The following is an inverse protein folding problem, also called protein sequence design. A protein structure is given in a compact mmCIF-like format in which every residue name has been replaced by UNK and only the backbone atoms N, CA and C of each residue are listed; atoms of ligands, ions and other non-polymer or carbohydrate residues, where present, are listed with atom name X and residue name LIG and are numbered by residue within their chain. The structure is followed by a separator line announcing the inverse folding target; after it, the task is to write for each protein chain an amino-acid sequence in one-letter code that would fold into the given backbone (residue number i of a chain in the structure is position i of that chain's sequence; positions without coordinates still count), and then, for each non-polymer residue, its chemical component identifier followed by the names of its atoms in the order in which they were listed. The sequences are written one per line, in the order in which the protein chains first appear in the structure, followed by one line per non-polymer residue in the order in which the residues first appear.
data_IF_376341396182
#
_entry.id   IF_376341396182
#
_cell.length_a   1.000
_cell.length_b   1.000
_cell.length_c   1.000
_cell.angle_alpha   90.00
_cell.angle_beta   90.00
_cell.angle_gamma   90.00
#
_symmetry.space_group_name_H-M   'P 1'
#
loop_
_entity.id
_entity.type
_entity.pdbx_description
1 polymer ?
#
# COMPACT_ATOMS: atom_id res chain seq x y z
N UNK A 1 -10.71 7.48 -3.01
CA UNK A 1 -11.54 7.24 -2.21
C UNK A 1 -13.15 7.25 -2.31
N UNK A 2 -14.01 6.70 -2.37
CA UNK A 2 -15.20 7.77 -2.33
C UNK A 2 -15.55 9.07 -1.98
N UNK A 3 -14.99 9.41 -0.73
CA UNK A 3 -15.15 10.37 0.42
C UNK A 3 -14.27 11.68 -0.73
N UNK A 4 -13.20 11.27 -0.98
CA UNK A 4 -12.32 12.56 -1.27
C UNK A 4 -13.34 12.96 -3.06
N UNK A 5 -13.47 11.91 -4.14
CA UNK A 5 -13.87 12.71 -4.93
C UNK A 5 -15.27 12.96 -5.09
N UNK A 6 -16.25 13.06 -3.63
CA UNK A 6 -17.59 13.04 -3.37
C UNK A 6 -17.22 14.95 -3.22
N UNK A 7 -15.97 15.27 -2.50
CA UNK A 7 -15.55 16.60 -2.01
C UNK A 7 -15.15 17.20 -3.52
N UNK A 8 -14.23 16.47 -3.95
CA UNK A 8 -13.56 17.22 -5.54
C UNK A 8 -15.21 17.86 -6.15
N UNK A 9 -16.34 16.19 -6.41
CA UNK A 9 -17.26 16.93 -7.74
C UNK A 9 -18.07 17.69 -6.95
N UNK A 10 -18.00 17.83 -5.49
CA UNK A 10 -19.08 18.73 -5.00
C UNK A 10 -18.73 20.22 -5.07
N UNK A 11 -17.60 20.59 -5.42
CA UNK A 11 -16.43 21.75 -5.46
C UNK A 11 -16.88 22.08 -6.45
N UNK A 12 -16.53 21.10 -7.46
CA UNK A 12 -16.35 21.39 -9.27
C UNK A 12 -18.13 21.94 -9.87
N UNK A 13 -19.07 21.31 -9.12
CA UNK A 13 -20.57 21.51 -9.57
C UNK A 13 -20.69 22.39 -8.84
N UNK A 14 -20.25 23.39 -7.64
CA UNK A 14 -20.78 24.11 -6.61
C UNK A 14 -21.67 24.12 -5.97
N UNK A 15 -21.86 22.77 -5.41
CA UNK A 15 -22.39 22.48 -4.83
C UNK A 15 -22.58 21.73 -3.13
N UNK A 16 -23.27 21.77 -1.95
CA UNK A 16 -23.00 21.42 -0.88
C UNK A 16 -22.99 20.04 -0.78
N UNK A 17 -21.95 19.72 0.13
CA UNK A 17 -21.55 17.94 -0.27
C UNK A 17 -22.32 17.26 0.26
N UNK A 18 -23.80 17.08 0.67
CA UNK A 18 -25.21 16.65 1.31
C UNK A 18 -25.76 16.56 -0.08
N UNK A 19 -25.48 17.05 -1.54
CA UNK A 19 -25.62 17.19 -2.56
C UNK A 19 -25.05 16.41 -3.14
N UNK A 20 -24.13 15.33 -3.10
CA UNK A 20 -23.66 14.88 -3.89
C UNK A 20 -23.23 13.58 -3.27
N UNK A 21 -23.94 12.27 -3.72
CA UNK A 21 -23.31 10.59 -3.01
C UNK A 21 -22.49 10.08 -4.11
N UNK A 22 -21.02 9.41 -3.96
CA UNK A 22 -20.91 8.90 -4.46
C UNK A 22 -21.11 7.05 -3.96
N UNK A 23 -21.67 6.42 -4.59
CA UNK A 23 -21.65 4.86 -4.80
C UNK A 23 -20.93 4.50 -5.58
N UNK A 24 -19.63 3.67 -4.79
CA UNK A 24 -18.45 2.53 -5.61
C UNK A 24 -19.18 0.94 -5.18
N UNK A 25 -19.48 0.59 -6.45
CA UNK A 25 -19.60 -0.92 -6.73
C UNK A 25 -17.87 -1.44 -6.83
N UNK A 26 -18.28 -2.89 -7.37
CA UNK A 26 -16.80 -3.67 -7.30
C UNK A 26 -16.51 -3.45 -8.54
N UNK A 27 -14.74 -3.06 -8.53
CA UNK A 27 -14.03 -2.44 -9.53
C UNK A 27 -12.75 -3.97 -9.86
N UNK A 28 -12.73 -3.41 -11.89
CA UNK A 28 -12.17 -4.83 -11.83
C UNK A 28 -10.63 -4.02 -11.95
N UNK A 29 -9.93 -3.40 -10.91
CA UNK A 29 -8.50 -2.95 -10.99
C UNK A 29 -8.30 -1.97 -11.26
N UNK A 30 -7.71 -0.93 -10.63
CA UNK A 30 -6.94 0.17 -10.66
C UNK A 30 -5.75 0.81 -10.83
N UNK A 31 -4.72 0.02 -10.13
CA UNK A 31 -3.43 0.05 -10.07
C UNK A 31 -2.76 1.77 -9.99
N UNK A 32 -3.31 2.57 -9.89
CA UNK A 32 -3.62 4.05 -9.16
C UNK A 32 -4.51 5.05 -10.28
N UNK A 33 -4.50 4.40 -11.35
CA UNK A 33 -5.79 5.08 -12.63
C UNK A 33 -6.45 5.57 -12.11
N UNK A 34 -7.45 5.14 -11.31
CA UNK A 34 -8.75 5.48 -10.97
C UNK A 34 -8.77 6.18 -9.58
N UNK A 35 -7.33 6.81 -9.10
CA UNK A 35 -7.48 7.67 -8.01
C UNK A 35 -8.20 9.06 -8.62
N UNK A 36 -8.11 9.57 -9.23
CA UNK A 36 -8.63 10.69 -9.64
C UNK A 36 -10.26 10.59 -10.24
N UNK A 37 -10.81 12.04 -10.06
CA UNK A 37 -11.67 12.55 -10.50
C UNK A 37 -11.28 13.10 -12.34
N UNK A 38 -11.89 12.14 -13.33
CA UNK A 38 -11.70 12.11 -14.69
C UNK A 38 -12.47 13.30 -15.11
N UNK A 39 -12.36 14.27 -16.16
CA UNK A 39 -13.20 14.84 -16.46
C UNK A 39 -14.71 14.10 -17.31
N UNK A 40 -14.63 13.37 -17.55
CA UNK A 40 -15.93 12.53 -18.12
C UNK A 40 -16.95 12.40 -16.93
N UNK A 41 -16.24 12.72 -15.63
CA UNK A 41 -17.20 12.58 -14.28
C UNK A 41 -18.55 13.88 -14.53
N UNK A 42 -17.58 15.03 -14.57
CA UNK A 42 -18.16 16.09 -14.59
C UNK A 42 -19.47 16.33 -15.79
N UNK A 43 -18.53 15.99 -17.05
CA UNK A 43 -19.50 15.86 -18.50
C UNK A 43 -21.27 15.04 -17.70
N UNK A 44 -20.76 13.86 -17.34
CA UNK A 44 -21.85 13.05 -16.91
C UNK A 44 -23.23 13.34 -16.37
N UNK A 45 -22.09 14.28 -14.82
CA UNK A 45 -22.77 14.84 -14.19
C UNK A 45 -23.89 16.26 -14.39
N UNK A 46 -22.82 16.94 -15.01
CA UNK A 46 -23.74 17.58 -15.83
C UNK A 46 -24.62 17.64 -16.69
N UNK A 47 -24.42 16.24 -17.36
CA UNK A 47 -25.73 15.70 -18.45
C UNK A 47 -26.79 15.47 -18.00
N UNK A 48 -26.79 14.54 -16.64
CA UNK A 48 -27.54 14.11 -16.05
C UNK A 48 -28.43 15.13 -15.31
N UNK A 49 -28.22 16.38 -14.90
CA UNK A 49 -29.02 17.55 -14.27
C UNK A 49 -29.33 18.24 -14.97
N UNK A 50 -29.14 18.46 -16.25
CA UNK A 50 -29.39 18.92 -17.49
C UNK A 50 -30.64 18.55 -18.44
N UNK A 51 -30.57 17.32 -18.24
CA UNK A 51 -31.63 16.17 -19.34
C UNK A 51 -32.50 15.45 -17.56
N UNK A 52 -32.61 15.55 -16.56
CA UNK A 52 -32.87 15.34 -15.07
C UNK A 52 -32.96 13.92 -15.39
N UNK A 53 -32.48 12.90 -15.96
CA UNK A 53 -32.28 11.76 -15.99
C UNK A 53 -31.06 11.19 -16.00
N UNK A 54 -31.10 9.75 -15.27
CA UNK A 54 -29.83 9.21 -15.21
C UNK A 54 -28.93 9.03 -15.94
N UNK A 55 -27.78 9.16 -16.50
CA UNK A 55 -26.71 8.89 -17.78
C UNK A 55 -25.56 7.96 -16.87
N UNK A 56 -25.53 7.15 -18.32
CA UNK A 56 -24.26 6.41 -18.28
C UNK A 56 -23.18 6.41 -18.86
N UNK A 57 -21.83 6.12 -18.48
CA UNK A 57 -20.87 6.32 -19.71
C UNK A 57 -20.15 4.93 -19.37
N UNK A 58 -19.46 4.80 -20.61
CA UNK A 58 -18.31 3.91 -19.84
C UNK A 58 -17.51 3.49 -21.44
N UNK A 59 -16.13 3.83 -20.94
CA UNK A 59 -15.22 3.87 -22.01
C UNK A 59 -14.67 2.64 -22.84
N UNK A 60 -14.16 2.68 -23.89
CA UNK A 60 -13.36 1.54 -24.65
C UNK A 60 -12.09 1.20 -24.52
N UNK A 61 -11.65 0.06 -24.78
CA UNK A 61 -10.42 -0.30 -24.50
C UNK A 61 -9.75 0.19 -25.30
N UNK A 62 -9.47 0.85 -26.82
CA UNK A 62 -8.81 1.50 -27.77
C UNK A 62 -9.10 2.99 -27.21
N UNK A 63 -10.00 3.64 -26.55
CA UNK A 63 -9.91 5.31 -26.33
C UNK A 63 -9.56 5.37 -24.83
N UNK A 64 -9.51 4.17 -23.75
CA UNK A 64 -8.51 4.46 -23.01
C UNK A 64 -7.24 4.49 -23.03
N UNK A 65 -6.85 3.96 -23.92
CA UNK A 65 -5.26 4.32 -24.04
C UNK A 65 -4.92 5.56 -24.27
N UNK A 66 -5.98 6.57 -24.78
CA UNK A 66 -6.03 7.99 -25.01
C UNK A 66 -6.35 8.93 -23.79
N UNK A 67 -7.21 8.27 -23.51
CA UNK A 67 -7.59 9.17 -22.49
C UNK A 67 -7.18 8.96 -20.71
N UNK A 68 -7.24 7.53 -20.67
CA UNK A 68 -6.94 7.67 -19.08
C UNK A 68 -5.06 7.81 -19.29
N UNK A 69 -5.18 7.98 -17.60
CA UNK A 69 -3.47 8.18 -17.21
C UNK A 69 -2.41 7.77 -17.40
N UNK A 70 -1.40 7.72 -17.70
CA UNK A 70 0.04 7.01 -18.28
C UNK A 70 0.84 6.97 -17.48
N UNK A 71 1.73 6.42 -17.10
CA UNK A 71 2.92 6.10 -16.04
C UNK A 71 4.27 6.34 -16.71
N UNK A 72 4.91 6.66 -15.51
CA UNK A 72 6.46 6.35 -16.12
C UNK A 72 7.04 7.98 -16.51
N UNK A 73 6.90 7.93 -17.80
CA UNK A 73 7.15 9.05 -18.82
C UNK A 73 8.22 9.86 -17.82
N UNK A 74 9.24 9.09 -18.22
CA UNK A 74 10.85 10.41 -17.20
C UNK A 74 12.14 9.88 -18.25
N UNK A 75 12.70 11.19 -17.83
CA UNK A 75 13.81 11.05 -19.03
C UNK A 75 15.30 11.41 -18.00
N UNK A 76 15.66 10.18 -17.11
CA UNK A 76 16.68 10.50 -16.14
C UNK A 76 18.23 10.13 -16.73
N UNK A 77 19.10 11.12 -16.42
CA UNK A 77 20.73 10.92 -16.06
C UNK A 77 21.19 10.44 -14.22
N UNK A 78 21.53 9.55 -14.48
CA UNK A 78 22.38 8.90 -13.11
C UNK A 78 23.33 8.64 -13.26
N UNK A 79 24.02 8.63 -11.79
CA UNK A 79 25.34 9.21 -11.31
C UNK A 79 26.01 7.90 -9.85
N UNK A 80 26.79 7.37 -9.98
CA UNK A 80 26.74 6.82 -8.67
C UNK A 80 28.28 6.97 -8.35
N UNK A 81 28.90 7.91 -7.42
CA UNK A 81 30.04 7.64 -6.82
C UNK A 81 30.74 6.68 -5.63
N UNK A 82 31.70 6.53 -6.63
CA UNK A 82 32.28 5.24 -5.26
C UNK A 82 33.74 5.16 -5.11
N UNK A 83 34.31 4.76 -3.79
CA UNK A 83 35.67 4.65 -3.51
C UNK A 83 36.43 3.84 -4.34
N UNK A 84 37.97 3.37 -3.92
CA UNK A 84 38.58 2.16 -5.01
C UNK A 84 38.08 0.98 -4.13
N UNK A 85 37.74 1.16 -3.52
CA UNK A 85 37.34 -0.28 -2.99
C UNK A 85 35.35 -0.70 -2.73
N UNK A 86 34.93 0.28 -4.03
CA UNK A 86 33.71 0.27 -4.32
C UNK A 86 32.79 0.18 -3.24
N UNK A 87 32.69 1.19 -2.40
CA UNK A 87 31.89 1.64 -1.51
C UNK A 87 30.98 2.96 -2.21
N UNK A 88 29.57 3.11 -1.65
CA UNK A 88 29.16 4.05 -2.46
C UNK A 88 29.16 5.43 -1.69
N UNK A 89 29.81 6.71 -2.32
CA UNK A 89 29.95 7.87 -1.58
C UNK A 89 28.75 9.13 -1.52
N UNK A 90 28.56 8.76 -3.32
CA UNK A 90 27.13 9.49 -3.39
C UNK A 90 26.64 8.99 -4.42
N UNK A 91 24.95 9.30 -4.39
CA UNK A 91 24.12 8.80 -5.79
C UNK A 91 23.69 10.28 -6.25
N UNK A 92 23.37 10.20 -8.18
CA UNK A 92 22.71 11.80 -8.28
C UNK A 92 21.65 11.35 -9.47
N UNK A 93 20.63 11.76 -9.55
CA UNK A 93 19.95 12.21 -10.46
C UNK A 93 19.23 13.31 -11.05
N UNK A 94 19.35 13.87 -12.00
CA UNK A 94 18.81 14.90 -12.94
C UNK A 94 17.91 14.47 -14.56
N UNK A 95 17.07 15.63 -14.59
CA UNK A 95 16.70 14.88 -15.95
C UNK A 95 15.30 15.82 -16.19
N UNK A 96 13.90 14.98 -16.56
CA UNK A 96 12.89 15.36 -16.97
C UNK A 96 11.92 14.44 -16.64
N UNK A 97 10.75 14.88 -16.11
CA UNK A 97 9.62 14.02 -16.13
C UNK A 97 8.31 14.62 -16.64
N UNK A 98 8.04 13.89 -18.03
CA UNK A 98 6.26 14.35 -18.37
C UNK A 98 5.43 14.25 -18.19
N UNK A 99 4.33 15.18 -17.53
CA UNK A 99 3.03 15.36 -17.17
C UNK A 99 2.14 15.01 -18.10
N UNK A 100 2.27 15.04 -19.46
CA UNK A 100 1.33 15.34 -20.06
C UNK A 100 0.83 16.87 -20.25
N UNK A 101 -0.62 16.94 -21.22
CA UNK A 101 -1.00 18.51 -21.32
C UNK A 101 -1.62 19.16 -19.99
N UNK A 102 -1.61 18.53 -18.87
CA UNK A 102 -2.31 18.94 -17.90
C UNK A 102 -2.03 18.55 -16.37
N UNK A 103 -1.64 18.82 -14.72
CA UNK A 103 -1.71 18.90 -13.71
C UNK A 103 -2.47 18.12 -13.53
N UNK A 104 -2.78 17.00 -13.17
CA UNK A 104 -3.56 16.46 -12.39
C UNK A 104 -3.15 15.37 -11.22
N UNK A 105 -3.97 15.35 -10.55
CA UNK A 105 -4.11 14.73 -8.87
C UNK A 105 -2.70 14.68 -8.34
N UNK A 106 -2.29 13.27 -8.86
CA UNK A 106 -0.62 13.19 -7.89
C UNK A 106 0.36 13.41 -8.54
N UNK A 107 0.22 13.37 -10.04
CA UNK A 107 0.89 13.51 -11.41
C UNK A 107 2.85 13.59 -10.97
N UNK A 108 2.75 15.40 -10.11
CA UNK A 108 4.23 15.51 -10.18
C UNK A 108 5.22 15.06 -9.06
N UNK A 109 4.46 14.14 -8.21
CA UNK A 109 5.13 13.26 -6.85
C UNK A 109 5.55 12.51 -7.40
N UNK A 110 5.09 11.08 -8.32
CA UNK A 110 5.96 10.13 -9.12
C UNK A 110 7.19 10.32 -9.60
N UNK A 111 6.87 11.90 -10.81
CA UNK A 111 8.08 12.32 -11.15
C UNK A 111 9.03 12.80 -10.80
N UNK A 112 9.01 13.00 -9.58
CA UNK A 112 10.10 13.97 -8.59
C UNK A 112 9.94 13.33 -7.38
N UNK A 113 9.31 14.02 -6.15
CA UNK A 113 9.30 13.47 -4.41
C UNK A 113 8.82 11.95 -4.47
N UNK A 114 9.04 10.97 -4.89
CA UNK A 114 8.72 10.07 -4.52
C UNK A 114 10.20 9.08 -5.39
N UNK A 115 10.40 9.88 -6.21
CA UNK A 115 11.40 8.96 -6.66
C UNK A 115 12.82 9.16 -6.12
N UNK A 116 12.87 10.51 -5.96
CA UNK A 116 13.74 11.12 -4.94
C UNK A 116 13.91 10.52 -3.17
N UNK A 117 12.47 9.92 -2.73
CA UNK A 117 12.48 9.38 -1.42
C UNK A 117 12.62 8.11 -1.31
N UNK A 118 12.37 7.26 -2.57
CA UNK A 118 13.38 6.20 -2.94
C UNK A 118 14.74 5.41 -3.23
N UNK A 119 15.11 6.64 -4.04
CA UNK A 119 16.50 6.64 -5.16
C UNK A 119 17.76 5.78 -4.11
N UNK A 120 17.47 6.14 -3.08
CA UNK A 120 18.76 5.13 -2.18
C UNK A 120 18.46 4.00 -1.67
N UNK A 121 17.21 3.36 -1.69
CA UNK A 121 17.02 2.01 -1.44
C UNK A 121 17.35 1.61 -0.71
N UNK A 122 17.84 0.22 -0.68
CA UNK A 122 18.68 -0.62 0.28
C UNK A 122 19.93 -0.57 0.45
N UNK A 123 20.75 0.38 0.22
CA UNK A 123 22.00 0.87 0.15
C UNK A 123 22.62 2.29 1.47
N UNK A 124 23.83 2.08 1.16
CA UNK A 124 24.34 2.89 2.46
C UNK A 124 24.67 3.81 1.50
N UNK A 125 24.39 5.02 1.28
CA UNK A 125 24.76 5.97 0.48
C UNK A 125 24.47 7.10 0.84
N UNK A 126 26.04 7.55 1.57
CA UNK A 126 25.59 9.31 2.57
C UNK A 126 25.18 10.01 1.80
N UNK A 127 25.19 10.49 0.33
CA UNK A 127 24.97 11.46 -0.40
C UNK A 127 24.20 11.38 -0.62
N UNK A 128 22.73 12.38 -1.55
CA UNK A 128 22.24 12.02 -2.68
C UNK A 128 21.71 13.31 -2.89
N UNK A 129 21.63 13.66 -4.28
CA UNK A 129 21.09 14.51 -5.31
C UNK A 129 20.21 14.23 -6.29
N UNK A 130 19.14 15.43 -6.33
CA UNK A 130 18.00 15.28 -7.33
C UNK A 130 17.87 16.75 -7.80
N UNK A 131 17.23 16.50 -9.15
CA UNK A 131 17.25 17.54 -9.81
C UNK A 131 16.00 16.96 -10.87
N UNK A 132 14.99 16.72 -10.93
CA UNK A 132 14.20 16.48 -11.90
C UNK A 132 13.02 17.55 -12.31
N UNK A 133 13.10 17.91 -13.62
CA UNK A 133 11.93 18.94 -14.10
C UNK A 133 10.95 17.81 -14.59
N UNK A 134 9.87 18.47 -14.14
CA UNK A 134 8.56 18.03 -14.67
C UNK A 134 8.05 18.72 -15.64
N UNK A 135 7.49 18.50 -16.74
CA UNK A 135 7.31 18.89 -18.14
C UNK A 135 6.23 19.01 -18.64
N UNK A 136 5.36 20.01 -19.01
CA UNK A 136 3.43 19.91 -19.93
C UNK A 136 4.12 19.57 -21.48
N UNK A 137 3.47 18.41 -21.97
CA UNK A 137 3.57 18.24 -23.50
C UNK A 137 2.37 17.70 -23.99
N UNK A 138 2.29 17.93 -25.11
CA UNK A 138 1.23 17.43 -25.99
C UNK A 138 0.99 16.16 -26.28
N UNK A 139 1.27 15.62 -24.58
CA UNK A 139 0.52 13.78 -24.19
C UNK A 139 -0.65 13.73 -23.38
N UNK A 140 -1.10 12.45 -23.30
CA UNK A 140 -2.11 12.66 -22.17
C UNK A 140 -1.94 12.72 -21.36
N UNK A 141 -2.88 12.54 -19.70
CA UNK A 141 -2.14 12.78 -18.72
C UNK A 141 -1.57 11.95 -17.90
N UNK A 142 -0.48 12.65 -17.44
CA UNK A 142 0.54 11.72 -16.51
C UNK A 142 -0.48 11.40 -15.41
N UNK A 143 -0.13 10.10 -14.43
CA UNK A 143 -0.71 9.39 -12.72
C UNK A 143 0.05 8.58 -12.69
N UNK A 144 -0.54 7.92 -11.41
CA UNK A 144 -0.19 7.14 -10.67
C UNK A 144 -0.31 5.53 -11.37
N UNK A 145 0.73 4.63 -11.51
CA UNK A 145 0.42 3.48 -12.59
C UNK A 145 1.29 2.58 -11.10
N UNK A 146 1.26 1.66 -10.36
CA UNK A 146 1.86 0.77 -9.55
C UNK A 146 2.94 1.07 -9.25
N UNK A 147 3.56 1.86 -7.35
CA UNK A 147 4.77 1.85 -7.37
C UNK A 147 4.86 3.50 -7.10
N UNK A 148 4.35 4.33 -8.56
CA UNK A 148 4.55 5.51 -9.11
C UNK A 148 5.78 6.04 -8.55
N UNK A 149 6.99 6.41 -9.22
CA UNK A 149 8.06 6.80 -9.27
C UNK A 149 9.22 5.96 -8.10
N UNK A 150 8.60 5.01 -7.34
CA UNK A 150 9.66 4.27 -6.60
C UNK A 150 10.03 2.80 -7.72
N UNK A 151 9.69 2.29 -8.42
CA UNK A 151 10.33 1.38 -9.24
C UNK A 151 11.23 2.09 -10.20
N UNK A 152 10.98 3.14 -10.66
CA UNK A 152 11.76 4.26 -11.61
C UNK A 152 13.09 4.31 -10.65
N UNK A 153 13.36 4.91 -9.05
CA UNK A 153 13.95 5.08 -8.36
C UNK A 153 14.73 3.72 -8.38
N UNK A 154 13.86 2.89 -7.95
CA UNK A 154 14.81 1.25 -7.82
C UNK A 154 15.52 0.77 -9.10
N UNK A 155 15.40 0.94 -10.31
CA UNK A 155 15.48 0.79 -11.34
C UNK A 155 17.19 1.45 -11.60
N UNK A 156 16.58 3.01 -11.46
CA UNK A 156 17.50 3.79 -11.40
C UNK A 156 18.94 3.60 -10.90
N UNK A 157 18.70 3.08 -9.57
CA UNK A 157 19.92 2.73 -8.53
C UNK A 157 20.27 1.23 -8.90
N UNK A 158 20.00 0.05 -9.53
CA UNK A 158 19.85 -1.43 -9.47
C UNK A 158 20.90 -1.05 -11.20
N UNK A 159 20.64 -0.40 -12.03
CA UNK A 159 20.98 -0.54 -13.30
C UNK A 159 22.40 0.71 -13.16
N UNK A 160 22.35 1.82 -12.35
CA UNK A 160 23.99 2.00 -12.02
C UNK A 160 25.00 1.29 -10.91
N UNK A 161 24.43 0.34 -9.99
CA UNK A 161 25.06 -0.85 -9.20
C UNK A 161 25.58 -1.76 -10.00
N UNK A 162 25.48 -1.88 -11.39
CA UNK A 162 25.60 -2.71 -12.66
C UNK A 162 26.89 -2.27 -13.48
N UNK A 163 26.33 -1.48 -13.70
CA UNK A 163 27.38 -0.31 -14.03
C UNK A 163 28.60 -0.27 -13.49
N UNK A 164 28.62 0.22 -12.68
CA UNK A 164 29.77 0.54 -11.70
C UNK A 164 30.29 -0.82 -11.53
N UNK A 165 29.67 -1.96 -11.32
CA UNK A 165 30.16 -3.34 -11.26
C UNK A 165 30.89 -3.54 -12.39
N UNK A 166 30.72 -3.62 -13.31
CA UNK A 166 31.10 -3.63 -15.01
C UNK A 166 32.67 -2.82 -15.41
N UNK A 167 32.72 -1.59 -14.65
CA UNK A 167 33.42 -0.53 -14.66
C UNK A 167 34.63 -0.71 -13.63
N UNK A 168 34.41 -0.90 -12.19
CA UNK A 168 35.64 -1.59 -11.29
C UNK A 168 35.90 -2.71 -11.56
N UNK A 169 35.30 -4.07 -12.74
CA UNK A 169 35.51 -5.34 -11.96
C UNK A 169 35.20 -5.66 -11.09
N UNK A 170 34.64 -5.40 -10.48
CA UNK A 170 33.68 -5.78 -9.11
C UNK A 170 32.98 -7.11 -9.34
N UNK A 171 32.55 -8.26 -9.26
CA UNK A 171 31.48 -8.94 -9.41
C UNK A 171 29.95 -8.10 -8.79
N UNK A 172 28.80 -7.74 -9.28
CA UNK A 172 27.86 -7.02 -9.19
C UNK A 172 27.29 -8.04 -7.87
N UNK A 173 26.92 -8.87 -7.99
CA UNK A 173 26.59 -9.48 -6.37
C UNK A 173 27.42 -8.84 -4.98
N UNK A 174 29.09 -8.92 -4.88
CA UNK A 174 29.99 -8.83 -3.92
C UNK A 174 29.81 -7.27 -3.84
N UNK A 175 29.66 -6.25 -5.11
CA UNK A 175 29.69 -4.93 -5.08
C UNK A 175 27.98 -4.31 -4.48
N UNK A 176 27.25 -4.92 -4.30
CA UNK A 176 25.46 -5.30 -3.72
C UNK A 176 25.75 -5.13 -2.03
N UNK A 177 26.52 -6.51 -1.88
CA UNK A 177 26.70 -7.08 -0.33
C UNK A 177 27.32 -6.19 0.46
N UNK A 178 28.47 -5.24 -0.53
CA UNK A 178 29.27 -4.31 0.09
C UNK A 178 28.75 -3.12 1.05
N UNK A 179 27.90 -2.75 0.19
CA UNK A 179 26.74 -1.33 0.25
C UNK A 179 25.41 -1.25 0.71
N UNK A 180 24.88 -3.05 1.47
CA UNK A 180 23.43 -2.80 2.02
C UNK A 180 23.95 -2.38 3.49
N UNK A 181 22.75 -1.31 3.29
CA UNK A 181 22.56 -0.82 5.07
C UNK A 181 22.62 -2.43 6.18
N UNK A 182 23.25 -2.41 7.17
CA UNK A 182 22.91 -3.61 8.02
C UNK A 182 22.11 -3.32 9.00
N UNK A 183 21.53 -4.45 9.36
CA UNK A 183 20.11 -4.38 10.36
C UNK A 183 20.81 -3.23 11.68
N UNK A 184 22.39 -3.48 12.41
CA UNK A 184 22.98 -3.11 13.53
C UNK A 184 22.78 -1.11 13.40
N UNK A 185 22.25 -0.94 11.83
CA UNK A 185 22.24 0.56 11.70
C UNK A 185 20.94 0.71 11.69
N UNK A 186 19.90 0.56 11.61
CA UNK A 186 18.73 1.20 11.81
C UNK A 186 18.45 1.65 13.25
N UNK A 187 17.56 2.09 13.71
CA UNK A 187 16.72 2.86 12.64
C UNK A 187 17.75 3.84 11.90
N UNK A 188 17.49 3.80 10.27
CA UNK A 188 18.73 4.59 9.68
C UNK A 188 18.06 5.35 9.24
N UNK A 189 18.44 6.94 9.29
CA UNK A 189 18.28 8.40 8.63
C UNK A 189 19.26 8.22 7.18
N UNK A 190 18.55 7.88 6.17
CA UNK A 190 18.72 7.97 4.95
C UNK A 190 18.68 9.18 4.45
N UNK A 191 19.93 9.62 3.29
CA UNK A 191 20.23 11.11 2.59
C UNK A 191 18.96 11.18 2.21
N UNK A 192 17.99 10.70 0.98
CA UNK A 192 16.52 10.87 0.94
C UNK A 192 15.40 11.68 1.54
N UNK A 193 15.86 12.09 2.96
CA UNK A 193 15.17 12.26 4.01
C UNK A 193 14.29 11.54 4.49
N UNK A 194 14.01 10.64 4.51
CA UNK A 194 13.27 9.74 5.55
C UNK A 194 13.96 8.50 6.39
N UNK A 195 13.50 8.21 7.55
CA UNK A 195 14.17 7.12 8.30
C UNK A 195 13.85 5.79 8.11
N UNK A 196 14.73 4.96 8.14
CA UNK A 196 14.32 3.38 7.51
C UNK A 196 14.10 2.81 9.09
N UNK A 197 13.04 2.12 9.35
CA UNK A 197 12.67 1.40 10.96
C UNK A 197 13.12 0.36 10.94
N UNK A 198 13.24 -0.87 10.03
CA UNK A 198 14.02 -2.37 10.43
C UNK A 198 13.97 -2.25 8.74
N UNK A 199 14.43 -3.99 9.04
CA UNK A 199 15.09 -4.29 7.84
C UNK A 199 16.66 -5.47 8.11
N UNK A 200 16.42 -6.67 7.50
CA UNK A 200 17.69 -7.61 7.11
C UNK A 200 17.91 -7.79 5.66
N UNK A 201 18.07 -6.50 5.25
CA UNK A 201 18.51 -6.51 3.30
C UNK A 201 19.12 -7.73 2.57
N UNK A 202 20.90 -8.08 3.78
CA UNK A 202 21.59 -8.32 3.24
C UNK A 202 20.76 -10.10 3.18
N UNK A 203 20.23 -11.03 4.57
CA UNK A 203 19.34 -11.89 4.51
C UNK A 203 18.40 -11.96 3.10
N UNK A 204 17.40 -11.25 3.38
CA UNK A 204 16.62 -11.29 2.28
C UNK A 204 17.13 -11.20 0.85
N UNK A 205 18.24 -10.68 0.14
CA UNK A 205 18.84 -10.79 -0.87
C UNK A 205 20.15 -12.12 -0.70
N UNK A 206 20.58 -13.00 0.37
CA UNK A 206 20.53 -13.87 0.39
C UNK A 206 20.13 -15.13 0.18
N UNK A 207 18.69 -14.76 0.59
CA UNK A 207 17.63 -15.81 0.24
C UNK A 207 17.20 -15.88 -1.03
N UNK A 208 17.50 -14.99 -1.71
CA UNK A 208 16.78 -14.80 -3.17
C UNK A 208 17.87 -15.75 -4.17
N UNK A 209 19.02 -15.61 -3.76
CA UNK A 209 20.05 -16.22 -4.36
C UNK A 209 20.32 -17.70 -3.95
N UNK A 210 19.62 -18.29 -2.93
CA UNK A 210 19.73 -19.17 -2.48
C UNK A 210 18.36 -20.22 -3.64
N UNK A 211 16.92 -19.90 -2.99
CA UNK A 211 16.02 -20.12 -3.99
C UNK A 211 16.00 -20.01 -5.38
N UNK A 212 16.68 -18.87 -5.90
CA UNK A 212 16.95 -18.78 -7.22
C UNK A 212 18.06 -19.53 -7.96
N UNK A 213 18.71 -20.53 -6.91
CA UNK A 213 19.90 -21.36 -7.13
C UNK A 213 20.41 -20.91 -8.37
N UNK A 214 21.25 -19.75 -7.95
CA UNK A 214 21.73 -18.59 -8.56
C UNK A 214 23.71 -19.36 -8.74
N UNK A 215 23.79 -20.33 -7.91
CA UNK A 215 25.16 -20.93 -7.84
C UNK A 215 25.07 -21.40 -9.29
N UNK A 216 24.19 -22.22 -9.48
CA UNK A 216 23.89 -23.38 -10.64
C UNK A 216 23.73 -22.57 -12.00
N UNK A 217 23.84 -21.45 -11.84
CA UNK A 217 23.53 -20.24 -12.97
C UNK A 217 24.54 -20.75 -14.32
N UNK A 218 25.64 -20.87 -14.09
CA UNK A 218 26.40 -21.36 -15.38
C UNK A 218 25.98 -22.81 -16.27
N UNK A 219 25.69 -23.59 -15.18
CA UNK A 219 25.38 -24.87 -16.16
C UNK A 219 24.25 -24.40 -17.01
N UNK A 220 22.67 -23.85 -16.06
CA UNK A 220 21.56 -23.89 -17.35
C UNK A 220 22.34 -22.91 -18.35
N UNK A 221 23.26 -21.86 -18.51
CA UNK A 221 24.05 -20.83 -18.90
C UNK A 221 24.31 -21.70 -20.64
N UNK A 222 25.16 -22.94 -20.05
CA UNK A 222 25.48 -23.66 -20.98
C UNK A 222 24.97 -24.65 -21.95
N UNK A 223 23.10 -24.72 -21.16
CA UNK A 223 22.17 -25.93 -21.32
C UNK A 223 21.50 -24.68 -22.47
N UNK A 224 21.71 -23.47 -22.45
CA UNK A 224 20.24 -22.40 -23.36
C UNK A 224 21.75 -22.28 -24.19
N UNK A 225 22.98 -22.22 -24.04
CA UNK A 225 23.46 -22.06 -25.40
C UNK A 225 23.72 -23.58 -26.41
N UNK A 226 23.58 -24.23 -25.76
CA UNK A 226 23.27 -25.30 -26.95
C UNK A 226 22.33 -25.25 -27.43
N UNK A 227 21.15 -24.79 -26.76
CA UNK A 227 20.23 -25.23 -27.65
C UNK A 227 19.75 -23.90 -28.63
N UNK A 228 20.87 -23.15 -28.98
CA UNK A 228 21.19 -21.88 -29.46
C UNK A 228 20.52 -21.00 -29.16
N UNK A 229 20.39 -20.32 -27.93
CA UNK A 229 19.92 -19.79 -26.96
C UNK A 229 20.77 -18.84 -26.22
N UNK A 230 20.59 -17.39 -26.31
CA UNK A 230 21.52 -16.66 -24.86
C UNK A 230 21.16 -16.33 -23.76
N UNK A 231 21.46 -16.97 -22.66
CA UNK A 231 20.87 -16.73 -21.13
C UNK A 231 21.24 -15.53 -20.48
N UNK A 232 20.54 -14.78 -19.95
CA UNK A 232 20.91 -13.72 -19.00
C UNK A 232 20.48 -13.68 -17.69
N UNK A 233 21.36 -13.56 -16.16
CA UNK A 233 20.14 -13.91 -15.13
C UNK A 233 20.84 -12.16 -14.65
N UNK A 234 19.61 -11.78 -13.97
CA UNK A 234 19.48 -10.36 -13.12
C UNK A 234 18.96 -10.39 -12.30
N UNK A 235 19.90 -9.86 -10.68
CA UNK A 235 19.54 -10.16 -9.28
C UNK A 235 19.12 -8.51 -8.75
N UNK A 236 17.95 -8.29 -8.82
CA UNK A 236 17.91 -6.59 -8.34
C UNK A 236 17.29 -6.63 -6.83
N UNK A 237 17.94 -5.52 -5.67
CA UNK A 237 17.24 -5.46 -4.54
C UNK A 237 16.49 -4.10 -4.75
N UNK A 238 15.60 -3.80 -4.68
CA UNK A 238 14.56 -2.72 -3.88
C UNK A 238 13.89 -2.61 -2.33
N UNK A 239 13.75 -1.13 -2.37
CA UNK A 239 12.91 -0.76 -1.23
C UNK A 239 11.65 0.22 -1.12
N UNK A 240 10.63 0.21 -1.01
CA UNK A 240 9.62 0.69 -1.31
C UNK A 240 9.27 1.88 -0.13
N UNK A 241 9.19 3.03 -0.05
CA UNK A 241 8.19 4.20 0.81
C UNK A 241 6.97 3.78 0.52
N UNK A 242 6.82 3.26 1.73
CA UNK A 242 4.92 3.02 1.47
C UNK A 242 4.44 3.96 2.26
N UNK A 243 2.54 3.52 2.55
CA UNK A 243 2.04 4.35 3.34
C UNK A 243 2.16 5.81 3.83
N UNK A 244 2.27 6.83 2.62
CA UNK A 244 1.98 8.27 2.65
C UNK A 244 1.11 8.83 4.07
N UNK A 245 1.55 9.23 5.05
CA UNK A 245 1.25 9.86 6.46
C UNK A 245 0.19 10.51 6.01
N UNK A 246 -1.37 9.76 6.97
CA UNK A 246 -2.72 10.36 6.63
C UNK A 246 -3.17 9.24 7.64
N UNK A 247 -4.55 10.05 8.21
CA UNK A 247 -5.30 9.25 9.10
C UNK A 247 -6.10 8.30 8.78
N UNK A 248 -6.68 7.47 8.77
CA UNK A 248 -7.72 6.68 7.95
C UNK A 248 -9.33 6.50 9.35
N UNK A 249 -9.84 6.15 9.06
CA UNK A 249 -11.76 5.78 9.68
C UNK A 249 -11.13 4.08 9.96
N UNK A 250 -11.25 3.91 11.14
CA UNK A 250 -12.06 2.63 11.78
C UNK A 250 -13.17 2.63 12.46
N UNK A 251 -14.57 2.85 12.02
CA UNK A 251 -15.62 2.59 12.49
C UNK A 251 -16.39 0.99 12.86
N UNK A 252 -16.57 0.76 14.43
CA UNK A 252 -16.68 -0.38 14.34
C UNK A 252 -18.77 -0.27 14.61
N UNK A 253 -19.66 -0.87 14.51
CA UNK A 253 -20.79 -1.01 14.46
C UNK A 253 -21.51 -2.43 14.74
N UNK A 254 -22.18 -2.56 15.71
CA UNK A 254 -22.38 -4.17 15.66
C UNK A 254 -24.00 -3.94 15.79
N UNK A 255 -24.63 -4.64 15.15
CA UNK A 255 -25.62 -4.39 14.12
C UNK A 255 -26.82 -5.32 14.77
N UNK A 256 -28.29 -4.96 14.32
CA UNK A 256 -29.08 -5.93 15.09
C UNK A 256 -28.93 -6.96 14.82
N UNK A 257 -29.06 -7.03 13.75
CA UNK A 257 -28.81 -8.98 12.58
C UNK A 257 -27.88 -10.04 13.59
N UNK A 258 -26.89 -9.60 14.48
CA UNK A 258 -25.84 -9.75 14.80
C UNK A 258 -24.49 -10.13 14.41
N UNK A 259 -24.45 -8.74 13.24
CA UNK A 259 -23.12 -8.88 12.35
C UNK A 259 -22.50 -7.59 13.09
N UNK A 260 -21.05 -7.91 12.85
CA UNK A 260 -20.23 -6.56 13.05
C UNK A 260 -19.86 -5.87 11.55
N UNK A 261 -20.44 -4.72 11.92
CA UNK A 261 -19.87 -3.45 10.53
C UNK A 261 -18.54 -2.92 10.50
N UNK A 262 -17.92 -2.92 9.91
CA UNK A 262 -16.19 -2.08 9.96
C UNK A 262 -16.77 -1.44 8.97
N UNK A 263 -16.39 -0.10 9.04
CA UNK A 263 -16.36 0.97 7.75
C UNK A 263 -15.11 1.99 7.96
N UNK A 264 -14.85 2.01 6.64
CA UNK A 264 -13.76 2.46 6.47
C UNK A 264 -12.94 3.29 5.49
N UNK A 265 -12.41 3.95 5.01
CA UNK A 265 -12.02 5.31 4.22
C UNK A 265 -11.18 4.73 2.99
N UNK A 266 -10.60 3.38 3.42
CA UNK A 266 -9.66 2.54 2.06
C UNK A 266 -11.24 2.51 1.20
N UNK A 267 -10.34 2.30 -0.25
CA UNK A 267 -11.39 1.39 -1.09
C UNK A 267 -10.99 0.67 -1.70
N UNK A 268 -11.83 -0.92 -2.22
CA UNK A 268 -11.09 -1.91 -2.50
C UNK A 268 -11.55 -2.04 -3.98
N UNK A 269 -9.91 -2.30 -4.60
CA UNK A 269 -10.27 -2.54 -6.20
C UNK A 269 -10.07 -3.56 -6.39
N UNK A 270 -9.58 -4.89 -5.63
CA UNK A 270 -9.39 -6.20 -5.63
C UNK A 270 -7.96 -6.77 -5.05
N UNK A 271 -7.46 -5.84 -3.96
CA UNK A 271 -6.60 -6.31 -3.31
C UNK A 271 -7.10 -7.36 -1.89
N UNK A 272 -8.35 -7.16 -2.04
CA UNK A 272 -9.37 -8.17 -1.38
C UNK A 272 -9.26 -7.52 0.17
N UNK A 273 -9.82 -6.46 0.41
CA UNK A 273 -9.54 -5.87 1.52
C UNK A 273 -10.75 -6.67 2.83
N UNK A 274 -11.62 -7.07 2.73
CA UNK A 274 -12.82 -7.50 3.34
C UNK A 274 -12.04 -8.68 4.19
N UNK A 275 -11.06 -9.69 3.82
CA UNK A 275 -10.68 -10.90 4.48
C UNK A 275 -9.50 -10.36 5.44
N UNK A 276 -7.83 -9.79 5.01
CA UNK A 276 -7.38 -9.27 5.88
C UNK A 276 -7.78 -8.39 6.94
N UNK A 277 -8.81 -7.33 6.44
CA UNK A 277 -9.41 -6.81 7.36
C UNK A 277 -10.52 -7.11 8.43
N UNK A 278 -11.09 -7.94 8.44
CA UNK A 278 -11.58 -8.87 9.13
C UNK A 278 -10.99 -9.50 10.12
N UNK A 279 -9.54 -10.52 9.60
CA UNK A 279 -8.52 -11.13 10.02
C UNK A 279 -8.21 -9.98 11.09
N UNK A 280 -7.91 -8.69 10.93
CA UNK A 280 -7.14 -8.06 12.09
C UNK A 280 -8.33 -7.71 13.03
N UNK A 281 -9.67 -7.80 12.57
CA UNK A 281 -10.93 -7.20 13.63
C UNK A 281 -11.15 -8.59 14.37
N UNK A 282 -11.07 -9.74 13.87
CA UNK A 282 -11.81 -10.93 14.55
C UNK A 282 -10.20 -10.78 15.87
N UNK A 283 -8.80 -11.19 15.11
CA UNK A 283 -7.98 -10.62 15.93
C UNK A 283 -7.74 -9.95 17.35
N UNK A 284 -8.52 -8.96 16.94
CA UNK A 284 -8.28 -7.96 18.11
C UNK A 284 -9.76 -7.98 19.23
N UNK A 285 -10.79 -8.38 18.47
CA UNK A 285 -12.31 -8.37 19.54
C UNK A 285 -12.03 -10.26 19.78
N UNK A 286 -12.35 -11.20 18.62
CA UNK A 286 -12.98 -12.41 19.16
C UNK A 286 -14.04 -12.22 18.61
N UNK A 287 -14.57 -11.63 17.74
CA UNK A 287 -16.09 -11.53 17.23
C UNK A 287 -15.96 -12.77 15.92
N UNK A 288 -16.70 -13.13 15.73
CA UNK A 288 -16.69 -14.52 14.62
C UNK A 288 -16.73 -14.07 13.23
N UNK A 289 -15.49 -14.36 12.66
CA UNK A 289 -14.82 -13.60 10.98
C UNK A 289 -16.35 -13.84 10.02
N UNK A 290 -16.96 -14.72 9.81
CA UNK A 290 -18.11 -14.56 9.21
C UNK A 290 -18.83 -13.60 9.60
N UNK A 291 -19.07 -13.29 10.59
CA UNK A 291 -20.28 -11.84 10.96
C UNK A 291 -19.86 -10.61 10.95
N UNK A 292 -18.46 -10.64 10.15
CA UNK A 292 -18.08 -9.37 9.72
C UNK A 292 -18.29 -8.96 8.31
N UNK A 293 -18.44 -7.41 8.20
CA UNK A 293 -18.53 -7.18 7.34
C UNK A 293 -17.74 -5.53 7.21
N UNK A 294 -17.97 -5.27 5.59
CA UNK A 294 -16.60 -4.22 5.15
C UNK A 294 -18.01 -3.30 4.41
N UNK A 295 -17.70 -1.79 4.82
CA UNK A 295 -18.59 -1.03 4.35
C UNK A 295 -17.22 0.35 3.87
N UNK A 296 -17.34 0.20 2.69
CA UNK A 296 -16.14 1.27 2.21
C UNK A 296 -17.14 2.26 0.88
N UNK A 297 -17.91 1.67 0.37
CA UNK A 297 -18.52 1.80 -0.89
C UNK A 297 -19.39 3.52 -1.01
N UNK A 298 -19.99 3.57 -0.09
CA UNK A 298 -21.11 4.65 0.13
C UNK A 298 -20.62 6.01 1.25
N UNK A 299 -20.51 7.10 0.02
CA UNK A 299 -19.78 8.61 0.43
C UNK A 299 -20.58 8.94 1.45
N UNK A 300 -21.53 8.73 2.26
CA UNK A 300 -22.43 9.16 3.29
C UNK A 300 -22.57 8.46 4.39
N UNK A 301 -21.74 7.02 4.66
CA UNK A 301 -21.31 6.42 5.37
C UNK A 301 -20.01 6.68 5.80
N UNK A 302 -19.41 6.57 4.94
CA UNK A 302 -17.62 6.69 4.79
C UNK A 302 -17.77 8.66 4.80
N UNK A 303 -17.24 8.69 6.08
CA UNK A 303 -17.06 10.81 6.53
C UNK A 303 -15.67 10.71 6.18
N UNK A 304 -14.76 9.57 6.46
CA UNK A 304 -13.40 10.45 6.22
C UNK A 304 -12.88 9.22 5.49
N UNK A 305 -11.07 9.67 5.29
CA UNK A 305 -10.47 8.56 4.77
C UNK A 305 -9.71 9.48 3.59
N UNK A 306 -8.19 9.12 3.34
CA UNK A 306 -7.76 8.99 1.99
C UNK A 306 -7.92 8.01 0.53
N UNK A 307 -8.69 6.99 0.62
CA UNK A 307 -8.40 5.90 0.05
C UNK A 307 -7.41 4.93 -0.26
N UNK A 308 -7.26 3.95 -1.55
CA UNK A 308 -6.49 3.11 -1.44
C UNK A 308 -5.37 3.90 -2.49
N UNK A 309 -4.19 3.93 -2.27
CA UNK A 309 -3.20 4.47 -2.93
C UNK A 309 -1.77 4.05 -2.37
N UNK A 310 -0.13 4.44 -2.96
CA UNK A 310 1.04 3.92 -1.88
C UNK A 310 1.03 3.36 -0.64
N UNK A 311 0.30 1.86 -1.14
CA UNK A 311 0.64 0.54 -0.26
C UNK A 311 0.00 0.96 0.99
N UNK A 312 -0.97 1.71 1.13
CA UNK A 312 -1.10 2.30 2.63
C UNK A 312 -2.15 1.45 3.39
N UNK A 313 -3.15 0.48 2.89
CA UNK A 313 -4.29 0.01 2.76
C UNK A 313 -4.30 -0.67 4.61
N UNK A 314 -3.37 -2.06 4.33
CA UNK A 314 -3.37 -2.47 5.48
C UNK A 314 -2.60 -1.77 6.89
N UNK A 315 -1.55 -0.88 6.41
CA UNK A 315 -0.89 -0.67 7.63
C UNK A 315 -2.08 0.37 8.28
N UNK A 316 -2.30 1.41 7.39
CA UNK A 316 -3.16 2.33 8.05
C UNK A 316 -4.99 2.15 8.82
N UNK A 317 -5.36 1.07 7.76
CA UNK A 317 -6.84 0.74 8.14
C UNK A 317 -6.26 -0.48 9.28
N UNK A 318 -5.46 -0.97 9.70
CA UNK A 318 -5.17 -2.10 10.23
C UNK A 318 -4.76 -1.27 12.14
N UNK A 319 -3.93 -0.27 11.50
CA UNK A 319 -3.62 0.74 12.25
C UNK A 319 -5.30 1.16 13.49
N UNK A 320 -6.09 1.74 12.37
CA UNK A 320 -7.57 2.20 12.54
C UNK A 320 -8.18 0.96 13.31
N UNK A 321 -8.28 -0.14 13.05
CA UNK A 321 -8.66 -1.24 13.75
C UNK A 321 -8.62 -1.62 15.06
N UNK A 322 -7.20 -1.46 15.40
CA UNK A 322 -6.17 -1.96 16.58
C UNK A 322 -6.77 -1.06 17.42
N UNK A 323 -7.15 0.24 16.86
CA UNK A 323 -7.09 1.88 17.82
C UNK A 323 -8.99 1.64 17.99
N UNK A 324 -9.83 1.42 16.78
CA UNK A 324 -10.68 1.15 17.18
C UNK A 324 -11.04 -0.07 18.18
N UNK A 325 -10.97 -0.67 18.19
CA UNK A 325 -11.05 -2.41 19.13
C UNK A 325 -10.62 -1.76 20.64
N UNK A 326 -9.71 -1.07 20.93
CA UNK A 326 -9.47 -1.15 21.84
C UNK A 326 -10.51 -0.06 22.52
N UNK A 327 -11.20 0.98 21.99
CA UNK A 327 -12.24 1.58 22.60
C UNK A 327 -13.26 0.58 22.94
N UNK A 328 -13.68 -0.24 21.76
CA UNK A 328 -14.66 -0.91 21.75
C UNK A 328 -14.28 -1.87 23.05
N UNK A 329 -13.13 -2.50 23.61
CA UNK A 329 -12.81 -3.17 24.88
C UNK A 329 -13.03 -2.13 25.82
N UNK A 330 -12.99 -0.79 25.83
CA UNK A 330 -12.84 0.28 26.92
C UNK A 330 -14.08 0.26 27.44
N UNK A 331 -15.38 0.26 26.48
CA UNK A 331 -16.24 0.40 26.08
C UNK A 331 -17.26 -0.85 27.20
N UNK A 332 -16.46 -1.85 26.56
CA UNK A 332 -16.84 -3.32 26.81
C UNK A 332 -17.12 -4.20 28.18
N UNK A 333 -15.82 -3.34 29.08
CA UNK A 333 -15.39 -3.65 30.48
C UNK A 333 -16.23 -3.08 30.87
N UNK A 334 -16.67 -1.53 31.18
CA UNK A 334 -17.27 -0.97 31.68
C UNK A 334 -18.60 -1.66 31.81
N UNK A 335 -19.26 -1.71 30.42
CA UNK A 335 -20.83 -2.37 30.13
C UNK A 335 -20.61 -4.10 30.94
N UNK A 336 -19.94 -4.87 30.54
CA UNK A 336 -19.75 -5.96 31.49
C UNK A 336 -19.38 -6.05 32.73
N UNK A 337 -19.03 -4.63 33.64
CA UNK A 337 -19.45 -4.85 34.96
C UNK A 337 -20.13 -4.58 35.88
N UNK A 338 -21.09 -3.55 34.94
CA UNK A 338 -22.72 -3.28 35.38
C UNK A 338 -23.08 -4.41 34.82
N UNK A 339 -23.07 -5.73 33.80
CA UNK A 339 -23.99 -6.62 33.40
C UNK A 339 -23.41 -7.91 33.89
N UNK A 340 -22.91 -8.13 34.75
CA UNK A 340 -22.25 -8.54 35.62
C UNK A 340 -21.89 -8.74 37.23
N UNK A 341 -22.57 -7.43 37.88
CA UNK A 341 -22.50 -6.63 39.22
C UNK A 341 -21.18 -6.72 39.80
N UNK A 342 -20.19 -6.22 38.94
CA UNK A 342 -18.40 -6.18 38.96
C UNK A 342 -18.15 -5.39 39.69
N UNK A 343 -16.79 -5.43 40.06
CA UNK A 343 -15.89 -3.49 39.39
C UNK A 343 -15.28 -3.72 38.26
N UNK A 344 -15.40 -2.08 37.34
CA UNK A 344 -14.92 -2.30 36.11
C UNK A 344 -12.97 -2.74 36.21
N UNK A 345 -12.43 -2.36 37.51
CA UNK A 345 -11.03 -3.21 37.60
C UNK A 345 -10.99 -4.30 37.67
N UNK A 346 -12.05 -4.99 37.72
CA UNK A 346 -11.72 -6.56 38.46
C UNK A 346 -12.08 -7.34 36.39
N UNK A 347 -12.64 -6.51 35.50
CA UNK A 347 -12.78 -7.00 34.36
C UNK A 347 -11.77 -7.10 33.53
N UNK A 348 -11.39 -8.67 33.16
CA UNK A 348 -10.93 -8.88 31.86
C UNK A 348 -11.13 -9.51 30.78
N UNK A 349 -10.35 -8.93 29.44
CA UNK A 349 -11.31 -8.86 28.30
C UNK A 349 -10.29 -9.84 27.55
N UNK A 350 -10.10 -11.10 26.83
CA UNK A 350 -9.62 -11.51 26.11
C UNK A 350 -10.33 -13.01 25.09
N UNK A 351 -10.24 -12.68 23.88
CA UNK A 351 -10.87 -13.68 23.35
C UNK A 351 -12.25 -13.57 23.07
N UNK A 352 -12.78 -12.25 22.39
CA UNK A 352 -14.17 -11.97 22.72
C UNK A 352 -15.21 -11.78 23.97
N UNK A 353 -14.80 -12.10 25.28
CA UNK A 353 -15.09 -12.07 26.47
C UNK A 353 -14.58 -11.75 27.52
N UNK A 354 -15.41 -10.65 28.08
CA UNK A 354 -15.19 -10.31 28.99
C UNK A 354 -15.47 -10.93 30.47
N UNK A 355 -14.78 -11.10 31.46
CA UNK A 355 -14.46 -11.97 32.35
C UNK A 355 -13.89 -11.62 33.68
N UNK A 356 -15.24 -11.64 34.93
CA UNK A 356 -14.16 -11.12 36.08
C UNK A 356 -12.93 -12.19 36.85
N UNK A 357 -12.02 -11.03 36.95
CA UNK A 357 -10.62 -11.68 37.16
C UNK A 357 -10.88 -13.23 38.53
N UNK A 358 -10.27 -13.83 38.78
CA UNK A 358 -10.32 -15.35 39.63
C UNK A 358 -11.63 -16.10 39.44
N UNK A 359 -12.57 -15.54 38.55
CA UNK A 359 -13.83 -16.58 38.49
C UNK A 359 -14.00 -17.40 36.84
N UNK A 360 -14.73 -17.99 36.97
CA UNK A 360 -15.48 -18.06 35.79
C UNK A 360 -16.74 -17.37 35.27
N UNK A 361 -17.34 -16.34 35.94
CA UNK A 361 -18.01 -15.53 35.12
C UNK A 361 -18.20 -14.87 34.60
N UNK A 362 -18.75 -14.75 33.07
CA UNK A 362 -18.08 -13.82 32.10
C UNK A 362 -19.76 -13.48 30.99
N UNK A 363 -19.26 -12.60 30.60
CA UNK A 363 -19.84 -12.32 28.55
C UNK A 363 -19.34 -12.08 27.64
N UNK A 364 -19.98 -12.59 26.56
CA UNK A 364 -19.54 -12.26 25.08
C UNK A 364 -19.92 -11.14 24.63
N UNK A 365 -18.34 -10.92 24.05
CA UNK A 365 -18.73 -8.97 23.22
C UNK A 365 -19.91 -9.29 22.59
N UNK A 366 -20.49 -10.53 21.72
CA UNK A 366 -21.68 -10.44 21.09
C UNK A 366 -22.82 -10.07 22.00
N UNK A 367 -22.91 -11.04 22.79
CA UNK A 367 -24.34 -10.89 23.75
C UNK A 367 -24.04 -9.46 24.70
N UNK A 368 -22.81 -9.51 24.80
CA UNK A 368 -23.16 -7.81 25.78
C UNK A 368 -23.69 -6.31 24.44
N UNK A 369 -22.98 -6.73 23.53
CA UNK A 369 -24.03 -6.06 22.38
C UNK A 369 -25.31 -6.23 22.27
N UNK A 370 -25.99 -7.61 22.25
CA UNK A 370 -27.04 -7.40 22.26
C UNK A 370 -27.94 -7.24 23.20
N UNK A 371 -27.61 -7.21 24.69
CA UNK A 371 -28.21 -6.80 26.19
C UNK A 371 -28.32 -5.47 26.33
N UNK A 372 -26.70 -4.63 25.62
CA UNK A 372 -27.01 -3.14 25.67
C UNK A 372 -28.31 -2.72 25.08
N UNK A 373 -28.25 -2.94 23.31
CA UNK A 373 -29.48 -2.97 22.26
C UNK A 373 -30.72 -3.06 23.48
N UNK A 374 -30.74 -4.13 23.95
CA UNK A 374 -32.32 -4.40 24.71
C UNK A 374 -32.41 -3.91 26.02
N UNK A 375 -31.66 -3.09 26.42
CA UNK A 375 -31.60 -2.35 27.83
C UNK A 375 -31.76 -3.12 29.17
N UNK A 376 -31.41 -4.07 29.06
CA UNK A 376 -30.85 -5.38 29.84
C UNK A 376 -29.76 -4.92 30.75
N UNK A 377 -29.07 -4.16 30.35
CA UNK A 377 -27.76 -3.74 31.45
C UNK A 377 -28.38 -2.82 32.25
N UNK A 378 -27.61 -3.22 33.41
CA UNK A 378 -27.99 -1.77 34.38
C UNK A 378 -27.36 -0.44 33.67
N UNK A 379 -28.18 0.58 33.92
CA UNK A 379 -28.25 1.88 33.72
C UNK A 379 -26.85 2.45 34.49
N UNK A 380 -26.41 3.63 33.96
CA UNK A 380 -24.78 4.16 34.00
C UNK A 380 -23.24 3.55 33.64
N UNK A 381 -23.84 2.69 32.33
CA UNK A 381 -22.53 2.36 31.56
C UNK A 381 -23.06 2.93 29.66
N UNK A 382 -21.93 2.89 28.76
CA UNK A 382 -22.52 3.11 27.39
C UNK A 382 -23.51 2.22 27.44
N UNK A 383 -24.36 2.76 25.92
CA UNK A 383 -25.56 2.57 25.75
C UNK A 383 -25.26 1.48 24.38
N UNK A 384 -24.30 1.65 24.34
CA UNK A 384 -23.53 0.99 22.91
C UNK A 384 -21.95 0.37 22.98
N UNK A 385 -21.44 -0.67 22.16
CA UNK A 385 -20.41 -1.04 21.63
C UNK A 385 -19.80 -0.30 20.73
N UNK A 386 -20.25 0.57 19.77
CA UNK A 386 -20.37 1.34 18.89
C UNK A 386 -19.11 2.17 19.10
N UNK A 387 -18.56 2.43 18.13
CA UNK A 387 -17.09 3.44 17.71
C UNK A 387 -17.00 3.90 16.29
N UNK A 388 -16.88 5.23 16.82
CA UNK A 388 -16.52 5.52 15.68
C UNK A 388 -15.57 6.63 15.64
N UNK A 389 -13.93 5.52 15.05
CA UNK A 389 -12.92 6.20 15.42
C UNK A 389 -12.23 7.01 13.91
N UNK A 390 -11.30 7.82 14.25
CA UNK A 390 -10.27 8.19 12.60
C UNK A 390 -8.98 8.51 13.62
N UNK A 391 -7.83 7.41 12.85
CA UNK A 391 -6.38 8.34 13.54
C UNK A 391 -5.92 8.93 12.57
N UNK A 392 -5.09 9.51 14.01
CA UNK A 392 -4.55 11.12 13.29
C UNK A 392 -3.86 10.70 12.15
N UNK A 393 -2.34 10.26 12.33
CA UNK A 393 -1.71 9.58 11.13
C UNK A 393 -1.19 8.28 11.50
N UNK A 394 -0.81 7.85 10.06
CA UNK A 394 0.03 6.60 10.00
C UNK A 394 1.23 6.79 9.79
N UNK A 395 2.50 6.44 10.05
CA UNK A 395 3.48 6.32 9.90
C UNK A 395 4.08 5.62 8.46
N UNK A 396 5.18 6.36 7.41
CA UNK A 396 5.56 5.57 6.83
C UNK A 396 6.65 4.17 7.28
N UNK A 397 6.27 3.52 5.71
CA UNK A 397 6.98 1.78 6.00
C UNK A 397 7.75 1.69 5.22
N UNK A 398 8.62 0.79 5.47
CA UNK A 398 9.63 0.60 4.42
C UNK A 398 10.04 -1.06 3.75
N UNK A 399 8.50 -1.41 3.43
CA UNK A 399 8.88 -3.17 2.70
C UNK A 399 10.15 -3.14 1.87
N UNK A 400 10.87 -4.29 1.60
CA UNK A 400 11.85 -4.44 0.64
C UNK A 400 11.82 -5.86 0.17
N UNK A 401 12.72 -6.15 -0.71
CA UNK A 401 13.02 -7.61 -1.61
C UNK A 401 14.17 -7.33 -2.56
N UNK A 402 14.20 -8.85 -2.81
CA UNK A 402 14.85 -8.84 -3.38
C UNK A 402 14.52 -9.95 -4.68
N UNK A 403 14.64 -10.28 -6.26
CA UNK A 403 13.92 -10.32 -7.02
C UNK A 403 15.05 -11.35 -7.96
N UNK A 404 15.13 -12.19 -8.46
CA UNK A 404 15.75 -12.81 -9.65
C UNK A 404 15.58 -13.47 -10.83
N UNK A 405 15.57 -12.77 -12.04
CA UNK A 405 15.34 -13.17 -12.95
C UNK A 405 16.02 -13.88 -14.03
N UNK A 406 15.61 -14.65 -14.84
CA UNK A 406 16.20 -15.85 -15.81
C UNK A 406 15.49 -15.43 -16.95
N UNK A 407 16.45 -14.79 -18.24
CA UNK A 407 15.62 -14.79 -18.94
C UNK A 407 16.39 -15.50 -20.19
N UNK A 408 16.04 -16.29 -21.49
CA UNK A 408 16.45 -16.47 -22.92
C UNK A 408 15.78 -15.91 -23.68
N UNK A 409 17.07 -15.73 -24.67
CA UNK A 409 17.12 -14.88 -26.24
C UNK A 409 17.58 -15.08 -27.19
N UNK A 410 16.30 -15.82 -28.32
CA UNK A 410 17.07 -15.94 -29.60
C UNK A 410 17.69 -15.37 -29.97
N UNK A 411 18.64 -15.57 -30.46
CA UNK A 411 19.64 -14.56 -31.48
C UNK A 411 19.03 -13.77 -32.72
N UNK A 412 18.58 -14.64 -33.23
CA UNK A 412 17.85 -14.54 -34.66
C UNK A 412 16.32 -13.63 -34.68
N UNK A 413 16.04 -13.65 -34.15
CA UNK A 413 14.57 -12.85 -33.48
C UNK A 413 14.33 -11.77 -33.04
N UNK A 414 15.44 -11.95 -31.34
CA UNK A 414 15.65 -11.24 -30.95
C UNK A 414 14.08 -11.27 -29.78
N UNK A 415 13.88 -12.58 -29.83
CA UNK A 415 12.59 -12.86 -29.07
C UNK A 415 13.19 -13.39 -27.55
N UNK A 416 12.18 -12.27 -26.19
CA UNK A 416 12.81 -12.39 -24.96
C UNK A 416 11.86 -13.46 -24.40
N UNK A 417 12.52 -14.38 -23.40
CA UNK A 417 11.49 -15.37 -22.82
C UNK A 417 11.57 -15.38 -21.29
N UNK A 418 10.97 -14.87 -20.24
CA UNK A 418 11.36 -14.98 -18.61
C UNK A 418 10.88 -17.03 -18.43
N UNK A 419 12.26 -17.40 -18.29
CA UNK A 419 12.62 -18.65 -18.29
C UNK A 419 12.76 -19.15 -16.63
N UNK A 420 12.66 -18.12 -15.53
CA UNK A 420 12.64 -18.25 -14.25
C UNK A 420 12.67 -17.44 -13.48
N UNK A 421 11.77 -16.64 -12.27
CA UNK A 421 11.41 -15.45 -12.02
C UNK A 421 11.39 -15.98 -10.11
N UNK A 422 12.09 -15.43 -9.23
CA UNK A 422 12.25 -15.80 -8.11
C UNK A 422 12.04 -14.62 -7.12
N UNK A 423 11.13 -14.09 -5.91
CA UNK A 423 11.36 -13.44 -5.79
C UNK A 423 11.00 -13.16 -3.65
N UNK A 424 12.13 -12.98 -2.80
CA UNK A 424 11.75 -12.99 -2.01
C UNK A 424 11.41 -11.49 -1.17
N UNK A 425 10.47 -11.23 -0.71
CA UNK A 425 10.24 -9.88 0.03
C UNK A 425 9.82 -9.93 1.57
N UNK A 426 10.53 -8.53 2.23
CA UNK A 426 9.96 -8.85 3.83
C UNK A 426 8.84 -7.64 3.76
N UNK A 427 7.70 -8.10 4.09
CA UNK A 427 6.64 -6.82 4.57
C UNK A 427 6.64 -6.56 5.77
N UNK A 428 7.24 -7.17 6.73
CA UNK A 428 7.22 -7.45 7.93
C UNK A 428 5.96 -8.85 8.42
N UNK A 429 4.93 -8.32 9.14
CA UNK A 429 4.13 -9.06 9.63
C UNK A 429 3.01 -9.22 8.48
N UNK A 430 2.76 -10.35 8.32
CA UNK A 430 1.78 -10.46 7.33
C UNK A 430 0.48 -11.28 8.11
N UNK A 431 -0.59 -10.46 7.37
CA UNK A 431 -1.88 -10.81 7.85
C UNK A 431 -2.32 -11.98 6.97
N UNK A 432 -2.18 -11.97 5.20
CA UNK A 432 -2.84 -13.13 4.84
C UNK A 432 -2.11 -13.74 3.54
N UNK A 433 -0.98 -14.50 3.67
CA UNK A 433 -0.14 -15.20 2.92
C UNK A 433 -0.59 -15.37 1.67
N UNK A 434 -1.86 -15.90 1.26
CA UNK A 434 -2.41 -16.20 0.16
C UNK A 434 -2.95 -14.94 -0.83
N UNK A 435 -3.38 -14.06 -0.06
CA UNK A 435 -3.42 -12.33 -0.74
C UNK A 435 -2.35 -11.59 -1.05
N UNK A 436 -1.22 -11.99 -0.46
CA UNK A 436 0.13 -11.58 -0.45
C UNK A 436 0.60 -12.25 -2.22
N UNK A 437 0.75 -13.70 -2.15
CA UNK A 437 1.06 -14.57 -3.49
C UNK A 437 0.12 -14.34 -4.56
#
# INVERSE_FOLDING_TARGET
GGFGNKVTLAKILNVPNDKVRILTANVGGSFGMKNVSYPEYVCILHAAKALGRPVKWTDERSTSFLSDSQGRAQLIHGELALDAEGHFLAARLSGYGNLGAYITGVAPGPLSLNTGKNFQSVYRTPLLGVDIKTVLTNTTLMGAYRGAGRPEANYYMERLIDRAADEMGINRLTLRKRNFIKPAQLPYAAASGVTYDSGDFQGVFSKALEISDHANFAKRKKESRKAGKLRGIAVGSYLEVTAPPSGELGKITFEPDGSVKLTTGTLDYGQGHATPYAQVLAAQLGVPFEKITLEQNDSDLVRFGNGTGGSRSITATGQAIVEASALVVEKGKKAAAQALEASEGDIEFSGGRSTIAGTDRSIGIMDLAQRLREGTVPEGGPSSLDVDHATKETVLTFPNGCHVAEVEIDPDTGVVRVVRYNAVNDFGVVINPMIIE
#
